data_IF_181134213235
#
_entry.id   IF_181134213235
#
_cell.length_a   1.000
_cell.length_b   1.000
_cell.length_c   1.000
_cell.angle_alpha   90.00
_cell.angle_beta   90.00
_cell.angle_gamma   90.00
#
_symmetry.space_group_name_H-M   'P 1'
#
loop_
_entity.id
_entity.type
_entity.pdbx_description
1 polymer ?
#
# COMPACT_ATOMS: atom_id res chain seq x y z
N UNK A 1 7.13 -12.03 -20.00
CA UNK A 1 7.70 -12.14 -19.03
C UNK A 1 6.81 -10.72 -18.02
N UNK A 2 6.28 -11.05 -16.95
CA UNK A 2 5.83 -10.26 -16.30
C UNK A 2 6.47 -8.72 -15.86
N UNK A 3 5.34 -8.05 -15.78
CA UNK A 3 5.54 -6.79 -15.14
C UNK A 3 5.75 -6.66 -13.81
N UNK A 4 6.77 -5.60 -13.41
CA UNK A 4 6.85 -5.69 -11.82
C UNK A 4 5.36 -5.10 -11.71
N UNK A 5 5.00 -5.58 -10.45
CA UNK A 5 3.66 -5.32 -10.01
C UNK A 5 3.36 -3.55 -9.63
N UNK A 6 2.69 -3.32 -9.78
CA UNK A 6 1.81 -1.87 -9.26
C UNK A 6 0.89 -1.45 -8.21
N UNK A 7 1.48 -0.48 -7.84
CA UNK A 7 0.94 -0.46 -6.20
C UNK A 7 0.00 1.08 -6.30
N UNK A 8 -1.20 0.61 -6.34
CA UNK A 8 -2.04 2.11 -5.82
C UNK A 8 -2.33 1.98 -4.27
N UNK A 9 -2.10 3.68 -4.05
CA UNK A 9 -3.06 4.03 -2.75
C UNK A 9 -4.16 5.17 -3.11
N UNK A 10 -5.49 5.21 -3.16
CA UNK A 10 -6.39 6.24 -3.28
C UNK A 10 -6.47 6.68 -2.08
N UNK A 11 -6.33 7.95 -1.51
CA UNK A 11 -6.60 8.73 -0.64
C UNK A 11 -7.96 10.15 -0.09
N UNK A 12 -8.35 9.78 0.50
CA UNK A 12 -9.18 11.37 0.84
C UNK A 12 -8.51 12.33 0.52
N UNK A 13 -8.49 13.32 -0.63
CA UNK A 13 -8.02 14.53 -0.49
C UNK A 13 -8.30 15.57 0.57
N UNK A 14 -9.48 15.51 0.60
CA UNK A 14 -10.48 16.88 1.52
C UNK A 14 -10.20 16.41 3.21
N UNK A 15 -9.64 15.11 3.46
CA UNK A 15 -9.64 14.88 4.54
C UNK A 15 -7.96 15.25 4.79
N UNK A 16 -6.88 15.33 4.10
CA UNK A 16 -5.82 15.84 4.42
C UNK A 16 -4.64 14.48 4.33
N UNK A 17 -5.01 13.57 3.77
CA UNK A 17 -4.27 12.43 3.94
C UNK A 17 -3.21 12.00 3.13
N UNK A 18 -3.17 13.01 1.80
CA UNK A 18 -1.84 13.00 1.31
C UNK A 18 -0.82 12.61 1.78
N UNK A 19 -0.17 12.95 3.02
CA UNK A 19 0.73 12.93 3.12
C UNK A 19 1.55 11.44 4.24
N UNK A 20 -0.18 11.00 4.48
CA UNK A 20 0.33 9.50 4.80
C UNK A 20 0.14 8.84 4.20
N UNK A 21 -0.73 8.69 2.85
CA UNK A 21 -0.22 7.82 1.53
C UNK A 21 1.32 8.36 1.07
N UNK A 22 1.64 9.42 1.05
CA UNK A 22 3.07 9.26 0.56
C UNK A 22 4.27 8.82 1.41
N UNK A 23 3.79 8.68 2.89
CA UNK A 23 4.46 8.32 3.48
C UNK A 23 4.84 6.07 3.38
N UNK A 24 3.65 6.39 3.49
CA UNK A 24 3.31 4.34 3.41
C UNK A 24 4.25 4.21 1.74
N UNK A 25 3.56 4.97 0.86
CA UNK A 25 3.97 4.63 -0.23
C UNK A 25 5.67 4.57 -0.48
N UNK A 26 6.42 5.66 0.05
CA UNK A 26 7.51 5.08 0.50
C UNK A 26 8.45 4.49 0.97
N UNK A 27 7.36 3.55 2.05
CA UNK A 27 7.77 2.55 2.88
C UNK A 27 7.74 1.48 2.09
N UNK A 28 6.97 1.39 1.36
CA UNK A 28 6.73 -0.05 0.06
C UNK A 28 7.38 0.39 -0.92
N UNK A 29 8.18 1.11 -1.51
CA UNK A 29 9.46 1.40 -2.32
C UNK A 29 10.17 1.19 -1.60
N UNK A 30 10.67 1.32 -0.61
CA UNK A 30 12.14 1.09 0.00
C UNK A 30 12.20 -0.40 0.93
N UNK A 31 11.11 -1.15 1.41
CA UNK A 31 10.90 -2.23 1.20
C UNK A 31 10.94 -3.42 0.45
N UNK A 32 10.68 -3.02 -0.99
CA UNK A 32 10.21 -3.87 -1.89
C UNK A 32 10.82 -3.36 -3.29
N UNK A 33 12.21 -2.59 -3.04
CA UNK A 33 12.78 -1.54 -4.31
C UNK A 33 13.22 -2.83 -5.42
N UNK A 34 13.35 -3.80 -5.04
CA UNK A 34 13.55 -4.71 -6.05
C UNK A 34 12.42 -5.69 -6.57
N UNK A 35 11.43 -6.00 -6.06
CA UNK A 35 9.98 -5.66 -6.45
C UNK A 35 8.75 -5.32 -7.05
N UNK A 36 8.53 -3.94 -6.53
CA UNK A 36 7.91 -2.93 -7.18
C UNK A 36 8.29 -2.27 -8.27
N UNK A 37 7.44 -2.43 -9.08
CA UNK A 37 7.21 -1.76 -10.21
C UNK A 37 7.04 -0.27 -10.30
N UNK A 38 5.82 0.28 -9.19
CA UNK A 38 5.61 1.44 -9.54
C UNK A 38 4.52 1.50 -8.17
N UNK A 39 4.28 2.81 -7.77
CA UNK A 39 3.85 3.16 -6.75
C UNK A 39 2.33 4.27 -7.50
N UNK A 40 1.30 4.66 -7.60
CA UNK A 40 0.45 5.43 -7.82
C UNK A 40 -0.35 6.23 -6.43
N UNK A 41 -0.31 7.42 -6.36
CA UNK A 41 -1.00 7.76 -5.77
C UNK A 41 -2.01 8.83 -5.84
N UNK A 42 -3.35 8.43 -5.63
CA UNK A 42 -4.66 8.79 -6.23
C UNK A 42 -5.29 9.68 -5.42
N UNK A 43 -5.00 10.94 -5.78
CA UNK A 43 -6.29 11.72 -4.83
C UNK A 43 -7.70 11.46 -5.20
N UNK A 44 -8.80 11.43 -4.23
CA UNK A 44 -10.01 11.24 -4.62
C UNK A 44 -10.70 12.29 -3.76
N UNK A 45 -11.94 12.50 -4.14
CA UNK A 45 -13.00 13.73 -3.39
C UNK A 45 -13.72 13.05 -2.42
N UNK A 46 -14.28 11.69 -2.47
CA UNK A 46 -15.09 10.57 -1.78
C UNK A 46 -15.30 11.01 -0.56
N UNK A 47 -14.19 11.40 0.22
CA UNK A 47 -14.56 11.42 1.39
C UNK A 47 -14.03 10.05 2.56
N UNK A 48 -13.33 10.21 3.36
CA UNK A 48 -13.07 9.23 4.22
C UNK A 48 -12.50 7.60 3.28
N UNK A 49 -12.06 8.11 1.95
CA UNK A 49 -11.71 6.86 1.34
C UNK A 49 -10.10 6.41 1.64
N UNK A 50 -9.38 5.37 2.23
CA UNK A 50 -8.21 5.14 2.16
C UNK A 50 -8.30 3.08 1.70
N UNK A 51 -7.49 3.39 0.14
CA UNK A 51 -7.22 2.08 -0.16
C UNK A 51 -5.57 1.96 -0.81
N UNK A 52 -5.69 0.71 -0.55
CA UNK A 52 -4.88 -0.05 -1.35
C UNK A 52 -4.98 -1.09 -1.91
N UNK A 53 -4.71 -1.07 -3.35
CA UNK A 53 -4.52 -1.80 -4.41
C UNK A 53 -2.93 -2.54 -4.88
N UNK A 54 -2.87 -3.97 -4.58
CA UNK A 54 -1.76 -4.46 -5.94
C UNK A 54 -2.56 -4.94 -6.70
N UNK A 55 -1.89 -4.40 -8.01
CA UNK A 55 -2.48 -5.23 -9.33
C UNK A 55 -3.62 -5.10 -9.27
N UNK A 56 -4.31 -3.60 -9.00
CA UNK A 56 -5.91 -4.03 -9.16
C UNK A 56 -6.71 -4.74 -7.58
N UNK A 57 -5.76 -5.16 -7.58
CA UNK A 57 -6.63 -6.56 -6.01
C UNK A 57 -6.31 -5.54 -4.54
N UNK A 58 -7.83 -5.32 -4.15
CA UNK A 58 -7.87 -4.69 -2.54
C UNK A 58 -7.36 -5.06 -2.27
N UNK A 59 -5.98 -5.02 -1.24
CA UNK A 59 -5.81 -5.33 -0.12
C UNK A 59 -5.93 -4.48 1.37
N UNK A 60 -6.35 -3.55 1.25
CA UNK A 60 -6.94 -2.86 2.37
C UNK A 60 -8.02 -1.93 2.06
N UNK A 61 -8.47 -1.96 3.10
CA UNK A 61 -9.42 -0.35 2.50
C UNK A 61 -10.12 -0.08 4.41
N UNK A 62 -9.46 1.58 4.69
CA UNK A 62 -9.96 1.99 5.54
C UNK A 62 -11.48 1.83 6.43
N UNK A 63 -12.49 1.87 5.07
CA UNK A 63 -13.74 1.64 5.43
C UNK A 63 -14.16 0.50 6.25
N UNK A 64 -13.56 -0.74 5.34
CA UNK A 64 -13.98 -1.80 5.87
C UNK A 64 -13.08 -2.37 7.31
N UNK A 65 -12.14 -2.21 7.27
CA UNK A 65 -11.00 -2.15 8.64
C UNK A 65 -11.57 -1.11 9.81
N UNK A 66 -11.92 -0.20 9.13
CA UNK A 66 -12.13 1.19 10.53
C UNK A 66 -11.26 1.99 11.23
N UNK A 67 -10.18 1.61 10.01
CA UNK A 67 -8.95 2.44 10.23
C UNK A 67 -8.07 2.08 9.33
N UNK A 68 -6.72 2.91 9.68
CA UNK A 68 -5.53 2.96 9.20
C UNK A 68 -4.78 1.79 8.97
N UNK A 69 -4.23 0.89 8.01
CA UNK A 69 -3.30 0.12 8.39
C UNK A 69 -2.03 0.91 8.80
N UNK A 70 -1.53 -0.33 9.72
CA UNK A 70 0.13 -0.07 10.14
C UNK A 70 0.91 -0.65 8.92
N UNK A 71 1.47 0.36 9.06
CA UNK A 71 3.17 0.16 8.59
C UNK A 71 3.62 -1.57 8.22
N UNK A 72 3.87 -1.93 9.00
CA UNK A 72 4.33 -3.27 8.85
C UNK A 72 2.91 -4.42 8.82
N UNK A 73 2.10 -3.78 9.30
CA UNK A 73 1.03 -5.32 8.52
C UNK A 73 0.95 -5.19 7.47
N UNK A 74 0.94 -3.71 6.61
CA UNK A 74 0.61 -3.69 4.99
C UNK A 74 1.47 -3.94 4.59
N UNK A 75 2.77 -3.74 4.64
CA UNK A 75 4.11 -4.53 4.42
C UNK A 75 4.44 -5.92 4.10
N UNK A 76 3.60 -6.43 5.53
CA UNK A 76 3.20 -8.45 4.88
C UNK A 76 2.16 -8.30 4.01
N UNK A 77 0.51 -7.67 4.03
CA UNK A 77 -0.26 -7.74 3.41
C UNK A 77 0.72 -8.01 1.64
N UNK A 78 1.14 -6.85 1.35
CA UNK A 78 2.28 -6.84 0.14
C UNK A 78 2.92 -7.74 -0.32
N UNK A 79 3.74 -8.10 0.73
CA UNK A 79 4.95 -8.99 0.19
C UNK A 79 4.01 -10.69 0.13
N UNK A 80 2.43 -10.54 0.80
CA UNK A 80 1.90 -12.11 0.13
C UNK A 80 1.88 -12.17 -0.98
N UNK A 81 1.28 -10.53 -1.70
CA UNK A 81 1.12 -10.63 -3.27
C UNK A 81 1.97 -10.79 -3.87
N UNK A 82 3.24 -10.04 -4.01
CA UNK A 82 3.86 -9.95 -5.07
C UNK A 82 5.63 -10.75 -4.22
N UNK A 83 5.98 -11.13 -3.44
CA UNK A 83 7.06 -11.69 -2.84
C UNK A 83 6.74 -12.97 -1.86
N UNK A 84 5.74 -13.62 -1.69
CA UNK A 84 5.55 -14.87 -0.99
C UNK A 84 6.60 -15.19 -0.62
N UNK A 85 7.27 -15.40 1.04
CA UNK A 85 8.02 -16.05 1.24
C UNK A 85 9.36 -15.46 1.37
N UNK A 86 9.09 -14.02 1.29
CA UNK A 86 10.01 -13.07 1.53
C UNK A 86 10.47 -13.07 3.16
N UNK A 87 11.32 -12.77 3.38
CA UNK A 87 11.49 -12.37 5.00
C UNK A 87 11.19 -10.26 5.29
N UNK A 88 10.89 -10.29 5.97
CA UNK A 88 10.69 -8.73 5.93
C UNK A 88 11.28 -8.00 7.19
N UNK A 89 12.45 -9.45 8.06
CA UNK A 89 13.38 -8.77 9.17
C UNK A 89 12.44 -8.80 10.11
N UNK A 90 12.77 -8.05 10.80
CA UNK A 90 12.26 -7.56 12.12
C UNK A 90 10.29 -6.88 12.37
N UNK A 91 9.94 -6.44 10.58
CA UNK A 91 8.60 -6.04 9.80
C UNK A 91 7.76 -7.46 10.14
N UNK A 92 8.59 -8.58 10.01
CA UNK A 92 7.47 -9.94 10.27
C UNK A 92 7.46 -10.80 11.69
N UNK A 93 7.69 -10.10 12.59
CA UNK A 93 8.12 -10.13 13.87
C UNK A 93 6.99 -10.27 14.51
#
# INVERSE_FOLDING_TARGET
MPASPHIEITYCRLCGWGLRAGWMAQELLNTFAAEIGSVTLTPDASGGVFEVRVEGDLVWSRKEQGRFPDVKELKQFVRDRIAPGRSLGHSDG
#
